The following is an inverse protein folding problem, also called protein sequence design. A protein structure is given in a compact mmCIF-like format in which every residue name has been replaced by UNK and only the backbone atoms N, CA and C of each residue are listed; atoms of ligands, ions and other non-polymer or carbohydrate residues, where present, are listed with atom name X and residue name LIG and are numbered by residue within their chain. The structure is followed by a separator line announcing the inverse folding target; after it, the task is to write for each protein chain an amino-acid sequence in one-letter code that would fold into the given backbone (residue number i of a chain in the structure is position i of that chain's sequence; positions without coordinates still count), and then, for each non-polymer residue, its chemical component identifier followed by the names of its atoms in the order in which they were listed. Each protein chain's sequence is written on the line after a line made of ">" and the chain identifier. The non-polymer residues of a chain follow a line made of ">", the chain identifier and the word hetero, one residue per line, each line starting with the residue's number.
data_IF_856500247095
#
_entry.id   IF_856500247095
#
_cell.length_a   1.000
_cell.length_b   1.000
_cell.length_c   1.000
_cell.angle_alpha   90.00
_cell.angle_beta   90.00
_cell.angle_gamma   90.00
#
_symmetry.space_group_name_H-M   'P 1'
#
loop_
_entity.id
_entity.type
_entity.pdbx_description
1 polymer ?
#
# COMPACT_ATOMS: atom_id res chain seq x y z
N UNK A 1 6.67 12.78 -23.03
CA UNK A 1 6.18 10.97 -22.89
C UNK A 1 4.75 11.79 -23.40
N UNK A 2 4.22 12.38 -22.38
CA UNK A 2 2.58 12.64 -22.17
C UNK A 2 2.07 13.29 -23.39
N UNK A 3 3.12 14.26 -23.83
CA UNK A 3 2.68 15.22 -24.88
C UNK A 3 2.82 14.47 -26.15
N UNK A 4 3.21 13.46 -26.47
CA UNK A 4 3.29 12.30 -27.52
C UNK A 4 2.30 11.44 -27.36
N UNK A 5 1.67 11.15 -26.45
CA UNK A 5 0.24 10.28 -26.16
C UNK A 5 -0.79 10.59 -26.00
N UNK A 6 -0.86 11.71 -25.42
CA UNK A 6 -1.92 12.83 -25.56
C UNK A 6 -2.33 13.73 -26.34
N UNK A 7 -3.30 13.26 -27.34
CA UNK A 7 -3.77 14.46 -28.69
C UNK A 7 -5.29 14.72 -28.41
N UNK A 8 -6.18 13.98 -28.10
CA UNK A 8 -7.68 14.24 -27.77
C UNK A 8 -7.89 13.58 -26.57
N UNK A 9 -9.37 14.12 -26.88
CA UNK A 9 -10.08 13.63 -25.30
C UNK A 9 -10.50 12.33 -25.13
N UNK A 10 -9.77 11.52 -26.29
CA UNK A 10 -10.47 9.86 -26.48
C UNK A 10 -9.26 9.04 -25.74
N UNK A 11 -8.29 9.97 -25.70
CA UNK A 11 -6.64 9.08 -24.53
C UNK A 11 -7.06 9.62 -23.22
N UNK A 12 -8.23 10.37 -23.32
CA UNK A 12 -8.45 10.67 -21.45
C UNK A 12 -9.62 9.56 -21.22
N UNK A 13 -9.38 9.66 -19.94
CA UNK A 13 -8.30 9.70 -18.83
C UNK A 13 -7.08 8.50 -19.53
N UNK A 14 -5.73 8.90 -19.26
CA UNK A 14 -4.53 8.53 -19.27
C UNK A 14 -3.98 7.69 -17.98
N UNK A 15 -4.17 6.51 -17.35
CA UNK A 15 -3.68 5.90 -16.01
C UNK A 15 -2.66 4.73 -15.97
N UNK A 16 -1.52 5.59 -15.70
CA UNK A 16 -0.58 4.74 -15.66
C UNK A 16 -0.03 4.13 -13.95
N UNK A 17 0.58 3.08 -14.13
CA UNK A 17 1.01 2.13 -12.84
C UNK A 17 2.18 1.33 -12.78
N UNK A 18 3.22 1.79 -12.17
CA UNK A 18 4.63 1.20 -12.31
C UNK A 18 5.10 0.32 -10.76
N UNK A 19 5.34 -0.73 -10.64
CA UNK A 19 5.83 -1.03 -9.80
C UNK A 19 7.45 -1.48 -10.03
N UNK A 20 8.48 -0.26 -9.23
CA UNK A 20 9.97 -0.15 -10.00
C UNK A 20 10.39 -0.24 -8.10
N UNK A 21 11.63 0.31 -8.80
CA UNK A 21 12.82 0.46 -7.21
C UNK A 21 13.11 1.88 -7.97
N UNK A 22 12.94 2.91 -6.80
CA UNK A 22 13.74 4.31 -6.83
C UNK A 22 14.84 4.13 -6.70
N UNK A 23 16.28 5.32 -6.60
CA UNK A 23 17.17 5.26 -5.94
C UNK A 23 17.47 6.65 -5.50
N UNK A 24 17.47 7.17 -4.21
CA UNK A 24 17.65 8.58 -3.96
C UNK A 24 19.14 8.64 -3.17
N UNK A 25 19.96 9.04 -4.03
CA UNK A 25 21.35 9.42 -3.57
C UNK A 25 21.97 10.05 -2.67
N UNK A 26 20.63 11.06 -1.73
CA UNK A 26 21.01 12.08 -1.33
C UNK A 26 20.31 11.53 0.33
N UNK A 27 20.12 10.45 0.29
CA UNK A 27 19.70 9.80 1.87
C UNK A 27 20.88 9.15 2.28
N UNK A 28 21.66 9.80 3.45
CA UNK A 28 22.71 9.27 4.12
C UNK A 28 21.85 8.55 5.57
N UNK A 29 21.22 8.98 6.25
CA UNK A 29 20.70 8.65 7.54
C UNK A 29 19.29 7.54 6.92
N UNK A 30 19.47 6.20 7.03
CA UNK A 30 19.03 4.79 6.82
C UNK A 30 18.62 4.37 7.79
N UNK A 31 16.96 3.86 8.15
CA UNK A 31 16.67 2.98 8.79
C UNK A 31 15.95 1.78 8.26
N UNK A 32 15.96 0.15 8.12
CA UNK A 32 15.43 -0.67 7.46
C UNK A 32 13.30 -0.06 7.04
N UNK A 33 13.28 -0.84 5.81
CA UNK A 33 12.12 -0.17 5.34
C UNK A 33 11.64 1.05 5.28
N UNK A 34 12.16 1.94 6.64
CA UNK A 34 11.22 3.48 6.48
C UNK A 34 12.40 4.63 5.96
N UNK A 35 13.60 4.22 5.76
CA UNK A 35 14.51 5.36 5.33
C UNK A 35 15.48 4.64 4.45
N UNK A 36 15.57 4.41 2.86
CA UNK A 36 17.00 3.13 2.52
C UNK A 36 16.94 4.63 1.20
N UNK A 37 18.10 4.85 0.86
CA UNK A 37 18.15 5.17 -0.57
C UNK A 37 17.92 4.83 -1.34
N UNK A 38 18.10 3.33 -1.49
CA UNK A 38 16.73 2.44 -2.62
C UNK A 38 15.63 1.40 -1.99
N UNK A 39 14.86 1.96 -2.36
CA UNK A 39 13.43 1.17 -2.05
C UNK A 39 12.43 1.17 -3.56
N UNK A 40 11.66 -0.30 -3.21
CA UNK A 40 10.99 -0.65 -3.78
C UNK A 40 9.39 -0.02 -3.73
N UNK A 41 9.06 1.03 -4.72
CA UNK A 41 7.49 1.05 -4.56
C UNK A 41 6.59 0.92 -5.63
N UNK A 42 5.51 1.22 -5.46
CA UNK A 42 4.39 1.57 -6.43
C UNK A 42 4.22 3.04 -6.68
N UNK A 43 4.30 3.60 -7.93
CA UNK A 43 3.73 4.65 -8.43
C UNK A 43 3.01 4.94 -9.01
N UNK A 44 1.98 6.01 -9.65
CA UNK A 44 0.80 5.97 -10.62
C UNK A 44 0.89 7.32 -10.43
N UNK A 45 0.95 7.62 -12.05
CA UNK A 45 0.41 8.77 -12.88
C UNK A 45 -1.23 8.79 -13.67
N UNK A 46 -1.77 10.00 -13.24
CA UNK A 46 -2.66 10.07 -14.35
C UNK A 46 -2.93 11.47 -14.91
N UNK A 47 -3.46 10.82 -16.01
CA UNK A 47 -3.86 12.39 -16.73
C UNK A 47 -5.84 12.41 -17.31
N UNK A 48 -6.36 13.70 -17.17
CA UNK A 48 -7.51 13.94 -16.95
C UNK A 48 -7.92 14.96 -17.86
N UNK A 49 -9.11 15.01 -18.19
CA UNK A 49 -9.92 16.16 -19.17
C UNK A 49 -9.79 17.76 -18.33
N UNK A 50 -10.81 16.78 -16.94
CA UNK A 50 -10.86 17.93 -16.42
C UNK A 50 -10.70 18.04 -14.82
N UNK A 51 -10.49 19.31 -14.02
CA UNK A 51 -10.37 18.87 -12.61
C UNK A 51 -10.78 17.94 -11.98
N UNK A 52 -12.00 18.48 -11.98
CA UNK A 52 -13.08 17.48 -11.11
C UNK A 52 -12.73 15.87 -11.36
N UNK A 53 -12.64 15.17 -12.41
CA UNK A 53 -11.99 14.05 -12.48
C UNK A 53 -10.65 13.95 -11.81
N UNK A 54 -9.88 14.88 -12.17
CA UNK A 54 -8.59 14.53 -11.48
C UNK A 54 -8.47 15.17 -9.76
N UNK A 55 -9.68 15.46 -9.44
CA UNK A 55 -9.58 15.36 -7.60
C UNK A 55 -10.41 14.40 -7.33
N UNK A 56 -11.27 14.18 -8.28
CA UNK A 56 -11.89 12.38 -7.56
C UNK A 56 -10.87 11.53 -7.73
N UNK A 57 -9.91 11.40 -8.55
CA UNK A 57 -9.03 10.44 -8.76
C UNK A 57 -8.09 10.81 -7.43
N UNK A 58 -7.57 11.08 -7.16
CA UNK A 58 -6.59 11.80 -5.96
C UNK A 58 -7.68 11.08 -4.61
N UNK A 59 -8.67 11.53 -4.62
CA UNK A 59 -9.06 11.21 -3.52
C UNK A 59 -9.84 9.40 -3.47
N UNK A 60 -10.59 8.79 -4.69
CA UNK A 60 -10.06 7.72 -4.64
C UNK A 60 -9.06 6.45 -3.93
N UNK A 61 -7.78 7.26 -4.58
CA UNK A 61 -6.50 6.64 -4.47
C UNK A 61 -6.43 6.70 -2.96
N UNK A 62 -6.53 8.29 -2.10
CA UNK A 62 -6.40 7.94 -0.85
C UNK A 62 -7.50 7.25 -0.22
N UNK A 63 -8.31 7.03 -0.75
CA UNK A 63 -9.20 5.64 0.01
C UNK A 63 -8.75 4.45 -0.27
N UNK A 64 -8.06 3.94 -1.72
CA UNK A 64 -7.96 2.74 -1.63
C UNK A 64 -6.18 2.44 -0.48
N UNK A 65 -5.79 3.15 -0.50
CA UNK A 65 -4.38 3.20 0.25
C UNK A 65 -4.90 2.90 1.71
N UNK A 66 -6.08 3.72 2.15
CA UNK A 66 -6.31 3.79 3.71
C UNK A 66 -6.81 2.23 4.03
N UNK A 67 -8.32 1.43 2.99
CA UNK A 67 -8.46 0.60 3.07
C UNK A 67 -7.50 -0.55 3.15
N UNK A 68 -6.86 -0.66 2.06
CA UNK A 68 -5.32 -1.52 2.12
C UNK A 68 -4.55 -1.75 3.59
N UNK A 69 -4.56 -0.25 3.93
CA UNK A 69 -3.56 -0.39 5.36
C UNK A 69 -3.85 -0.58 6.18
N UNK A 70 -5.22 -0.29 6.51
CA UNK A 70 -6.37 -0.55 7.70
C UNK A 70 -6.88 -2.08 7.42
N UNK A 71 -7.61 -2.55 6.42
CA UNK A 71 -8.24 -3.94 6.37
C UNK A 71 -6.77 -4.82 6.37
N UNK A 72 -6.05 -4.50 5.03
CA UNK A 72 -4.81 -6.03 5.21
C UNK A 72 -3.64 -5.53 6.46
N UNK A 73 -3.24 -4.46 6.37
CA UNK A 73 -1.86 -4.34 7.85
C UNK A 73 -2.76 -4.28 8.97
N UNK A 74 -4.05 -4.21 9.45
CA UNK A 74 -4.61 -3.58 10.42
C UNK A 74 -4.00 -2.53 11.07
N UNK A 75 -3.45 -1.31 10.21
CA UNK A 75 -2.86 -0.50 10.98
C UNK A 75 -3.86 0.66 10.86
N UNK A 76 -4.20 1.73 12.10
CA UNK A 76 -4.88 2.62 11.95
C UNK A 76 -4.58 4.03 11.42
N UNK A 77 -5.02 4.64 10.42
CA UNK A 77 -4.49 5.69 9.89
C UNK A 77 -5.12 6.85 10.01
N UNK A 78 -4.50 8.03 9.59
CA UNK A 78 -5.24 9.27 9.38
C UNK A 78 -4.58 9.59 8.89
N UNK A 79 -6.24 10.02 7.63
CA UNK A 79 -5.66 11.18 6.19
C UNK A 79 -6.07 12.75 6.17
N UNK A 80 -5.48 13.37 5.38
CA UNK A 80 -5.45 14.69 5.25
C UNK A 80 -4.26 15.06 4.21
N UNK A 81 -4.53 16.85 4.20
CA UNK A 81 -4.32 17.37 3.66
C UNK A 81 -2.55 18.26 4.02
N UNK A 82 -1.75 17.70 3.28
CA UNK A 82 -0.32 18.43 3.80
C UNK A 82 -0.24 19.59 3.60
N UNK A 83 0.62 20.65 4.79
CA UNK A 83 0.56 22.07 4.39
C UNK A 83 1.22 22.41 3.41
N UNK A 84 1.37 23.73 3.37
CA UNK A 84 2.25 24.46 1.75
C UNK A 84 3.58 24.08 1.80
N UNK A 85 4.19 23.92 2.94
CA UNK A 85 5.67 23.80 3.18
C UNK A 85 5.80 21.94 3.26
N UNK A 86 4.87 21.18 3.50
CA UNK A 86 5.07 20.05 3.52
C UNK A 86 5.10 19.12 2.10
N UNK A 87 3.87 19.89 1.10
CA UNK A 87 2.96 19.58 -0.27
C UNK A 87 4.43 18.99 -1.01
N UNK A 88 3.89 18.17 -1.88
CA UNK A 88 5.00 17.64 -3.02
C UNK A 88 5.04 19.12 -3.86
N UNK A 89 6.33 19.12 -4.16
CA UNK A 89 6.47 20.55 -4.73
C UNK A 89 6.21 20.19 -6.93
N UNK A 90 5.40 21.67 -6.41
CA UNK A 90 5.01 21.25 -7.58
C UNK A 90 3.09 21.07 -7.73
N UNK A 91 2.76 20.25 -6.67
CA UNK A 91 1.15 19.96 -6.73
C UNK A 91 0.85 21.47 -6.16
N UNK A 92 -0.55 21.25 -6.56
CA UNK A 92 -1.24 22.30 -6.12
C UNK A 92 -1.98 22.00 -4.67
N UNK A 93 -2.05 20.78 -4.35
CA UNK A 93 -1.96 20.07 -3.10
C UNK A 93 -1.82 18.26 -2.81
N UNK A 94 -1.19 17.89 -1.71
CA UNK A 94 -1.00 16.40 -1.60
C UNK A 94 -1.84 16.28 -0.29
N UNK A 95 -2.40 14.94 -0.60
CA UNK A 95 -2.95 14.27 0.44
C UNK A 95 -2.07 13.23 0.62
N UNK A 96 -2.53 13.12 1.97
CA UNK A 96 -1.64 11.72 3.10
C UNK A 96 -1.87 10.88 3.76
N UNK A 97 -1.69 9.78 3.88
CA UNK A 97 -1.87 9.22 5.04
C UNK A 97 -1.13 8.80 6.21
N UNK A 98 -1.18 9.02 7.86
CA UNK A 98 0.18 9.13 8.34
C UNK A 98 -0.97 8.38 9.65
N UNK A 99 0.26 7.15 10.37
CA UNK A 99 0.32 6.60 11.36
C UNK A 99 0.91 6.99 12.64
N UNK A 100 0.49 6.88 13.96
CA UNK A 100 1.75 7.04 14.97
C UNK A 100 1.87 6.12 15.84
N UNK A 101 3.36 5.94 15.33
CA UNK A 101 4.15 4.60 16.13
C UNK A 101 4.20 4.35 17.10
N UNK A 102 4.74 3.47 17.89
CA UNK A 102 4.98 3.29 19.05
C UNK A 102 6.12 4.22 19.91
N UNK A 103 6.21 5.02 19.02
CA UNK A 103 7.58 5.98 19.52
C UNK A 103 6.93 7.25 19.75
N UNK A 104 5.63 7.49 19.63
CA UNK A 104 4.98 8.28 19.58
C UNK A 104 5.12 9.42 18.17
N UNK A 105 5.75 9.24 17.19
CA UNK A 105 5.87 9.50 16.13
C UNK A 105 5.41 9.36 14.83
N UNK A 106 4.91 10.10 14.60
CA UNK A 106 3.77 10.44 12.88
C UNK A 106 4.78 9.82 11.84
N UNK A 107 4.37 8.79 11.20
CA UNK A 107 4.56 8.09 9.46
C UNK A 107 3.94 8.37 8.65
N UNK A 108 4.61 8.64 7.93
CA UNK A 108 3.91 8.89 6.73
C UNK A 108 3.85 7.76 5.92
N UNK A 109 2.17 6.97 5.61
CA UNK A 109 2.81 6.01 4.54
C UNK A 109 2.25 5.77 3.27
N UNK A 110 1.44 6.96 2.75
CA UNK A 110 1.10 7.30 1.46
C UNK A 110 0.64 8.61 1.15
N UNK A 111 0.96 8.86 -0.12
CA UNK A 111 -0.06 9.98 -0.53
C UNK A 111 -0.46 10.08 -2.08
N UNK A 112 -1.69 11.03 -2.40
CA UNK A 112 -2.09 11.65 -3.87
C UNK A 112 -1.80 12.75 -3.71
N UNK A 113 -1.48 13.21 -5.05
CA UNK A 113 -1.11 14.57 -5.32
C UNK A 113 -1.91 14.55 -6.59
N UNK A 114 -2.69 15.95 -6.00
CA UNK A 114 -3.36 16.97 -7.11
C UNK A 114 -1.98 17.64 -7.67
N UNK A 115 -1.74 17.64 -9.06
CA UNK A 115 -1.04 18.57 -9.83
C UNK A 115 -1.31 19.50 -10.52
N UNK A 116 -2.71 19.42 -10.66
CA UNK A 116 -3.33 20.52 -11.23
C UNK A 116 -2.88 20.67 -12.82
N UNK A 117 -2.23 21.99 -13.40
CA UNK A 117 -2.12 22.08 -14.23
C UNK A 117 -0.21 22.47 -14.51
N UNK A 118 0.27 22.23 -13.61
CA UNK A 118 1.38 22.73 -13.32
C UNK A 118 2.47 22.11 -13.49
N UNK A 119 2.28 20.85 -14.31
CA UNK A 119 3.53 20.27 -14.87
C UNK A 119 2.56 19.87 -16.46
N UNK A 120 1.55 19.87 -16.39
CA UNK A 120 0.89 20.03 -18.14
C UNK A 120 1.02 21.31 -18.96
N UNK A 121 0.97 21.89 -18.10
CA UNK A 121 1.68 23.82 -18.73
C UNK A 121 3.53 23.58 -19.64
N UNK A 122 4.33 23.19 -18.58
CA UNK A 122 5.52 23.13 -18.96
C UNK A 122 5.78 22.63 -20.00
N UNK A 123 5.25 21.03 -20.04
CA UNK A 123 5.75 19.60 -20.71
C UNK A 123 4.51 19.84 -21.60
N UNK A 124 3.73 20.73 -22.15
CA UNK A 124 2.85 20.88 -23.56
C UNK A 124 2.04 20.01 -23.23
N UNK A 125 1.60 19.27 -22.33
CA UNK A 125 0.60 18.30 -22.46
C UNK A 125 -0.70 18.49 -22.44
N UNK A 126 -1.18 18.66 -23.69
CA UNK A 126 -2.65 18.89 -24.34
C UNK A 126 -2.91 17.87 -25.07
N UNK A 127 -4.68 18.38 -24.77
CA UNK A 127 -5.69 17.35 -25.83
C UNK A 127 -6.39 18.51 -26.43
N UNK A 128 -7.04 17.99 -28.12
CA UNK A 128 -8.27 18.65 -28.26
C UNK A 128 -9.26 18.01 -28.08
N UNK A 129 -9.99 18.82 -27.62
CA UNK A 129 -11.90 18.04 -26.96
C UNK A 129 -12.68 18.06 -28.28
N UNK A 130 -13.88 17.46 -28.26
CA UNK A 130 -14.64 17.34 -29.39
C UNK A 130 -15.03 18.46 -30.37
N UNK A 131 -14.80 19.65 -29.65
CA UNK A 131 -14.67 20.94 -30.87
C UNK A 131 -13.40 21.30 -31.17
N UNK A 132 -12.65 20.34 -31.21
CA UNK A 132 -10.91 20.61 -31.81
C UNK A 132 -10.49 22.16 -31.00
N UNK A 133 -10.76 22.54 -29.78
CA UNK A 133 -10.20 23.45 -28.70
C UNK A 133 -9.19 22.36 -28.43
N UNK A 134 -7.71 22.91 -28.10
CA UNK A 134 -6.79 22.45 -27.38
C UNK A 134 -7.02 23.26 -25.48
N UNK A 135 -6.82 22.18 -24.69
CA UNK A 135 -6.53 22.31 -23.51
C UNK A 135 -5.60 21.82 -23.12
N UNK A 136 -4.86 22.34 -21.85
CA UNK A 136 -4.20 21.69 -20.86
C UNK A 136 -4.79 20.79 -20.27
N UNK A 137 -3.89 19.59 -20.11
CA UNK A 137 -4.61 18.05 -19.25
C UNK A 137 -4.33 18.37 -17.68
N UNK A 138 -5.24 18.02 -17.13
CA UNK A 138 -5.04 17.82 -15.31
C UNK A 138 -4.56 16.50 -15.02
N UNK A 139 -3.23 16.96 -13.98
CA UNK A 139 -2.72 15.70 -13.67
C UNK A 139 -2.51 15.16 -11.97
N UNK A 140 -2.58 14.07 -12.07
CA UNK A 140 -2.38 13.42 -10.62
C UNK A 140 -0.97 12.50 -10.71
N UNK A 141 -0.66 12.06 -9.44
CA UNK A 141 0.60 11.57 -9.24
C UNK A 141 0.55 10.44 -7.98
N UNK A 142 0.66 9.39 -7.39
CA UNK A 142 0.54 9.12 -6.13
C UNK A 142 1.24 7.73 -5.71
N UNK A 143 1.80 7.51 -4.58
CA UNK A 143 2.36 6.13 -4.50
C UNK A 143 2.60 6.18 -3.04
N UNK A 144 3.28 4.31 -3.00
CA UNK A 144 3.21 3.59 -1.54
C UNK A 144 4.26 3.14 -1.65
N UNK A 145 5.29 2.71 -0.68
CA UNK A 145 6.70 2.20 -0.76
C UNK A 145 6.72 0.96 0.39
N UNK A 146 7.62 -0.03 0.48
CA UNK A 146 7.90 -0.91 1.16
C UNK A 146 7.79 -0.21 2.61
N UNK A 147 7.77 1.17 2.63
CA UNK A 147 7.56 1.80 4.27
C UNK A 147 6.22 1.37 5.05
N UNK A 148 5.11 0.49 4.22
CA UNK A 148 4.40 -0.22 4.97
C UNK A 148 4.87 -1.51 5.58
N UNK A 149 5.54 -2.27 4.96
CA UNK A 149 6.04 -3.25 5.70
C UNK A 149 6.73 -3.02 7.08
N UNK A 150 7.61 -1.72 7.11
CA UNK A 150 8.59 -0.95 8.14
C UNK A 150 7.29 -0.85 9.37
N UNK A 151 6.32 -0.34 8.94
CA UNK A 151 5.01 0.44 9.73
C UNK A 151 4.32 -0.99 10.26
N UNK A 152 4.34 -1.74 9.60
CA UNK A 152 3.77 -3.04 10.02
C UNK A 152 4.38 -3.72 10.75
N UNK A 153 5.32 -3.71 11.00
CA UNK A 153 6.61 -4.64 11.97
C UNK A 153 6.55 -3.51 13.44
N UNK A 154 6.63 -1.96 13.13
CA UNK A 154 6.68 -1.24 13.84
C UNK A 154 5.81 -1.49 14.60
N UNK A 155 4.64 -1.61 14.08
CA UNK A 155 3.17 -1.30 14.78
C UNK A 155 2.79 -3.19 15.32
N UNK A 156 3.00 -3.98 14.81
CA UNK A 156 2.61 -5.15 15.44
C UNK A 156 3.50 -6.28 16.08
N UNK A 157 4.65 -5.82 16.05
CA UNK A 157 6.14 -6.73 16.49
C UNK A 157 6.31 -6.36 17.63
N UNK A 158 6.94 -7.02 18.54
CA UNK A 158 7.53 -6.90 19.90
C UNK A 158 8.72 -7.97 19.93
N UNK A 159 9.07 -7.56 21.56
CA UNK A 159 10.66 -7.93 21.68
C UNK A 159 10.99 -9.86 21.29
N UNK A 160 9.90 -10.58 21.11
CA UNK A 160 9.99 -11.87 20.63
C UNK A 160 9.89 -11.87 19.12
N UNK A 161 9.88 -11.36 18.51
CA UNK A 161 9.98 -10.90 16.89
C UNK A 161 8.79 -10.06 16.03
N UNK A 162 8.77 -10.89 14.80
CA UNK A 162 7.76 -10.31 14.28
C UNK A 162 6.00 -10.84 14.23
N UNK A 163 5.30 -10.22 14.19
CA UNK A 163 3.40 -10.16 14.72
C UNK A 163 3.22 -9.95 13.20
N UNK A 164 2.44 -11.02 12.46
CA UNK A 164 1.94 -10.61 11.06
C UNK A 164 0.44 -10.52 11.46
N UNK A 165 -0.36 -9.58 10.76
CA UNK A 165 -1.88 -9.97 10.59
C UNK A 165 -2.03 -10.77 10.11
N UNK A 166 -3.15 -11.12 10.29
CA UNK A 166 -4.02 -12.66 9.80
C UNK A 166 -3.88 -12.72 8.44
N UNK A 167 -4.73 -11.29 7.99
CA UNK A 167 -4.54 -11.19 6.18
C UNK A 167 -3.36 -11.20 5.39
N UNK A 168 -2.52 -11.15 6.06
CA UNK A 168 -1.21 -10.79 5.40
C UNK A 168 0.11 -12.54 5.59
N UNK A 169 -0.44 -12.58 6.85
CA UNK A 169 0.10 -13.66 7.43
C UNK A 169 0.02 -14.94 6.36
N UNK A 170 1.33 -15.83 5.50
CA UNK A 170 1.26 -16.95 5.11
C UNK A 170 0.30 -17.86 5.73
N UNK A 171 0.54 -18.42 6.93
CA UNK A 171 -0.42 -19.03 7.78
C UNK A 171 -1.25 -18.47 8.67
N UNK A 172 -2.54 -18.55 8.35
CA UNK A 172 -3.36 -17.56 9.58
C UNK A 172 -3.27 -18.67 10.82
N UNK A 173 -3.48 -19.64 11.40
CA UNK A 173 -3.74 -20.92 11.91
C UNK A 173 -3.07 -21.91 12.25
N UNK A 174 -1.98 -21.98 13.16
CA UNK A 174 -0.80 -23.33 13.09
C UNK A 174 -1.83 -23.91 14.07
N UNK A 175 -2.11 -24.79 13.96
CA UNK A 175 -2.73 -26.16 14.95
C UNK A 175 -1.45 -26.92 15.49
N UNK A 176 -1.31 -26.94 16.77
CA UNK A 176 -0.12 -28.09 17.07
C UNK A 176 -0.61 -28.80 18.29
N UNK A 177 -0.95 -30.45 17.65
CA UNK A 177 -1.08 -31.48 18.00
C UNK A 177 -0.14 -32.00 19.33
N UNK A 178 -0.45 -32.00 20.66
CA UNK A 178 -0.48 -32.33 21.56
C UNK A 178 -1.04 -33.57 22.55
N UNK A 179 0.02 -34.57 22.08
CA UNK A 179 -0.25 -36.06 22.66
C UNK A 179 1.23 -36.34 23.52
N UNK A 180 0.83 -37.35 24.78
CA UNK A 180 1.60 -38.28 25.04
C UNK A 180 2.04 -39.25 25.05
N UNK A 181 1.37 -40.17 24.08
CA UNK A 181 1.52 -41.78 23.97
C UNK A 181 0.45 -41.71 22.91
N UNK A 182 0.45 -43.20 22.09
CA UNK A 182 -0.27 -43.41 20.95
C UNK A 182 -1.70 -43.39 21.11
N UNK A 183 -2.01 -43.85 22.02
CA UNK A 183 -3.46 -43.69 22.43
C UNK A 183 -4.21 -42.21 22.39
N UNK A 184 -3.31 -41.11 23.04
CA UNK A 184 -3.41 -39.75 23.10
C UNK A 184 -3.30 -39.26 21.64
N UNK A 185 -2.67 -40.05 20.83
CA UNK A 185 -2.17 -39.48 19.31
C UNK A 185 -3.36 -40.08 18.53
N UNK A 186 -4.12 -41.37 18.48
CA UNK A 186 -5.05 -41.64 17.70
C UNK A 186 -6.54 -41.14 18.31
N UNK A 187 -6.64 -40.23 19.40
CA UNK A 187 -7.54 -39.62 19.80
C UNK A 187 -7.85 -38.00 18.93
N UNK A 188 -6.46 -37.40 19.04
CA UNK A 188 -6.06 -36.07 19.04
C UNK A 188 -6.09 -35.80 17.41
N UNK A 189 -5.19 -36.82 16.59
CA UNK A 189 -5.55 -36.48 15.25
C UNK A 189 -6.49 -36.65 14.03
N UNK A 190 -7.55 -37.24 15.09
CA UNK A 190 -9.03 -37.06 14.16
C UNK A 190 -9.81 -35.90 14.57
N UNK A 191 -9.29 -34.97 15.60
CA UNK A 191 -9.99 -33.90 15.71
C UNK A 191 -8.88 -32.62 14.99
N UNK A 192 -7.62 -32.92 14.80
CA UNK A 192 -6.85 -31.78 14.25
C UNK A 192 -7.82 -31.55 12.77
N UNK A 193 -7.62 -32.84 11.98
CA UNK A 193 -8.05 -33.25 11.05
C UNK A 193 -9.69 -32.17 10.72
N UNK A 194 -10.36 -32.53 11.28
CA UNK A 194 -12.08 -32.00 11.21
C UNK A 194 -11.66 -30.46 11.37
N UNK A 195 -10.72 -30.27 12.26
CA UNK A 195 -10.73 -28.25 12.63
C UNK A 195 -10.12 -28.23 11.47
N UNK A 196 -9.08 -28.59 10.71
CA UNK A 196 -8.22 -28.16 9.41
C UNK A 196 -9.34 -28.00 8.68
N UNK A 197 -9.87 -28.87 8.14
CA UNK A 197 -11.08 -29.36 6.94
C UNK A 197 -11.88 -28.25 7.22
N UNK A 198 -12.21 -27.99 8.19
CA UNK A 198 -13.68 -26.68 8.96
C UNK A 198 -12.96 -25.41 8.74
N UNK A 199 -11.53 -24.86 8.98
CA UNK A 199 -11.39 -23.70 9.41
C UNK A 199 -10.70 -23.55 6.77
N UNK A 200 -10.01 -24.63 6.48
CA UNK A 200 -9.59 -24.48 5.30
C UNK A 200 -11.11 -23.99 4.47
N UNK A 201 -12.05 -24.87 4.61
CA UNK A 201 -13.45 -24.89 3.96
C UNK A 201 -14.00 -23.05 4.20
N UNK A 202 -13.59 -22.20 5.47
CA UNK A 202 -13.65 -21.06 5.28
C UNK A 202 -12.59 -20.17 4.84
N UNK A 203 -12.02 -20.85 3.95
CA UNK A 203 -10.81 -20.15 3.37
C UNK A 203 -9.60 -19.04 4.31
N UNK A 204 -9.57 -20.24 5.27
CA UNK A 204 -8.42 -19.97 6.61
C UNK A 204 -7.17 -20.56 6.37
N UNK A 205 -6.18 -20.31 5.98
CA UNK A 205 -4.78 -20.53 5.73
C UNK A 205 -4.07 -21.54 6.99
N UNK A 206 -4.67 -22.41 7.00
CA UNK A 206 -3.83 -23.57 7.99
C UNK A 206 -3.08 -24.14 8.07
N UNK A 207 -2.19 -24.28 9.34
CA UNK A 207 -0.98 -25.64 9.20
C UNK A 207 -1.04 -26.12 10.04
N UNK A 208 -0.86 -27.47 10.25
CA UNK A 208 -0.59 -28.34 11.57
C UNK A 208 1.10 -28.97 11.18
N UNK A 209 1.35 -28.60 12.84
CA UNK A 209 2.69 -28.54 13.15
C UNK A 209 2.94 -30.17 13.39
N UNK A 210 2.91 -30.94 13.03
CA UNK A 210 3.16 -32.48 13.53
C UNK A 210 4.61 -33.16 13.41
N UNK A 211 5.39 -32.09 13.68
CA UNK A 211 6.80 -32.19 14.46
C UNK A 211 6.65 -32.90 15.35
N UNK A 212 7.35 -33.84 15.65
CA UNK A 212 7.95 -34.91 16.90
C UNK A 212 9.13 -34.22 17.75
N UNK A 213 8.95 -34.52 18.43
CA UNK A 213 10.18 -34.41 19.69
C UNK A 213 10.75 -32.68 19.75
N UNK A 214 9.50 -31.75 19.56
CA UNK A 214 9.78 -30.52 19.73
C UNK A 214 8.81 -29.99 21.06
N UNK A 215 9.33 -29.45 21.48
CA UNK A 215 8.37 -28.78 22.95
C UNK A 215 7.14 -27.54 22.36
N UNK A 216 6.02 -27.74 22.43
CA UNK A 216 5.35 -26.65 22.47
C UNK A 216 5.54 -25.45 22.20
#
# INVERSE_FOLDING_TARGET
>A
LYSKWIQSWRDLPLKINFWNTALRAEIKATKPFLRTSEFLWQEGHTVHATKEEAEKEVMKILEIYKNTVEEKLAIPVTTGKKSEKEKFVGAEYTTTMESIMPDGKALQMGTSHFLGQNFSKPFEVKFADKDNVEHFAWQTSWGVSWRLIGAMIMIHGDDKGLVLPPKVAPMQVVIVPIYRNDEGKDIVLPKVNEIEEKLESLNIRVHVDDREGLSP
#
